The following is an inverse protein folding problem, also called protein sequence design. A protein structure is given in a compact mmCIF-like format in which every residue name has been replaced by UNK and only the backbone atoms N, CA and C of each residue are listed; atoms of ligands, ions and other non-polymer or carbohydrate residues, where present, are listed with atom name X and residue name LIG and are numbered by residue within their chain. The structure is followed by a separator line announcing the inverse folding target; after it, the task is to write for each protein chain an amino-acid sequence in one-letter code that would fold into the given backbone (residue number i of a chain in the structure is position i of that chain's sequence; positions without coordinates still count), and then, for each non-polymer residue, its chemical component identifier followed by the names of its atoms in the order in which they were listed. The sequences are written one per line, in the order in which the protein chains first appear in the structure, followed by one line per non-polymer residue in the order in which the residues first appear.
data_IF_772134479962
#
_entry.id   IF_772134479962
#
_cell.length_a   1.000
_cell.length_b   1.000
_cell.length_c   1.000
_cell.angle_alpha   90.00
_cell.angle_beta   90.00
_cell.angle_gamma   90.00
#
_symmetry.space_group_name_H-M   'P 1'
#
loop_
_entity.id
_entity.type
_entity.pdbx_description
1 polymer ?
#
# COMPACT_ATOMS: atom_id res chain seq x y z
N UNK A 1 -4.08 34.91 -46.32
CA UNK A 1 -5.18 34.84 -45.89
C UNK A 1 -5.60 32.90 -46.11
N UNK A 2 -5.98 32.40 -45.21
CA UNK A 2 -6.13 31.53 -45.02
C UNK A 2 -5.96 30.14 -44.28
N UNK A 3 -6.24 31.00 -43.15
CA UNK A 3 -5.64 30.31 -41.97
C UNK A 3 -6.98 30.02 -41.25
N UNK A 4 -7.90 29.02 -41.05
CA UNK A 4 -9.17 29.65 -40.32
C UNK A 4 -10.24 28.54 -40.76
N UNK A 5 -10.18 27.10 -40.36
CA UNK A 5 -11.00 26.50 -41.18
C UNK A 5 -10.53 24.78 -40.40
N UNK A 6 -9.70 24.54 -39.69
CA UNK A 6 -9.46 23.20 -39.32
C UNK A 6 -9.89 23.38 -37.63
N UNK A 7 -9.64 24.23 -36.89
CA UNK A 7 -9.63 24.41 -35.78
C UNK A 7 -10.89 23.94 -35.01
N UNK A 8 -12.19 24.07 -35.93
CA UNK A 8 -13.57 23.32 -35.55
C UNK A 8 -13.50 21.89 -35.14
N UNK A 9 -13.01 21.35 -36.12
CA UNK A 9 -13.38 19.87 -36.07
C UNK A 9 -12.68 18.74 -34.65
N UNK A 10 -11.31 19.25 -34.22
CA UNK A 10 -10.66 18.54 -33.74
C UNK A 10 -11.50 18.53 -32.02
N UNK A 11 -12.05 19.92 -31.53
CA UNK A 11 -12.13 20.14 -30.35
C UNK A 11 -13.69 19.33 -29.80
N UNK A 12 -14.51 18.66 -30.82
CA UNK A 12 -15.24 18.28 -30.10
C UNK A 12 -15.22 16.59 -29.97
N UNK A 13 -14.44 16.00 -30.24
CA UNK A 13 -14.09 14.65 -30.27
C UNK A 13 -13.41 13.78 -28.84
N UNK A 14 -13.06 14.90 -28.04
CA UNK A 14 -12.26 14.25 -26.62
C UNK A 14 -12.94 14.44 -25.47
N UNK A 15 -14.39 14.57 -26.07
CA UNK A 15 -15.09 14.17 -24.55
C UNK A 15 -15.61 12.97 -24.04
N UNK A 16 -14.94 12.14 -23.75
CA UNK A 16 -15.40 11.12 -22.86
C UNK A 16 -13.67 10.05 -22.95
N UNK A 17 -12.86 10.22 -22.69
CA UNK A 17 -12.16 9.19 -22.03
C UNK A 17 -12.54 9.60 -20.30
N UNK A 18 -13.02 8.83 -19.58
CA UNK A 18 -13.66 8.65 -18.16
C UNK A 18 -12.14 8.25 -18.03
N UNK A 19 -11.75 9.50 -16.88
CA UNK A 19 -10.63 9.23 -16.15
C UNK A 19 -10.60 8.33 -14.97
N UNK A 20 -10.64 6.88 -14.93
CA UNK A 20 -10.74 6.04 -14.43
C UNK A 20 -9.22 6.17 -13.46
N UNK A 21 -9.50 7.26 -12.30
CA UNK A 21 -8.35 7.11 -11.32
C UNK A 21 -9.40 6.35 -10.45
N UNK A 22 -9.55 4.56 -10.69
CA UNK A 22 -9.75 4.04 -9.49
C UNK A 22 -8.27 4.07 -8.56
N UNK A 23 -8.65 4.19 -7.44
CA UNK A 23 -8.41 3.80 -6.37
C UNK A 23 -8.45 2.69 -5.76
N UNK A 24 -8.06 1.41 -5.28
CA UNK A 24 -8.60 0.18 -5.10
C UNK A 24 -9.58 0.28 -3.93
N UNK A 25 -10.05 1.12 -3.35
CA UNK A 25 -10.73 0.94 -2.08
C UNK A 25 -11.94 1.79 -2.76
N UNK A 26 -12.38 2.76 -3.54
CA UNK A 26 -13.49 3.54 -4.15
C UNK A 26 -14.44 2.67 -4.64
N UNK A 27 -14.36 1.59 -4.89
CA UNK A 27 -15.71 0.78 -5.98
C UNK A 27 -16.06 0.04 -4.63
N UNK A 28 -16.06 -0.29 -3.23
CA UNK A 28 -16.78 -0.82 -2.25
C UNK A 28 -16.79 0.08 -1.47
N UNK A 29 -17.08 1.55 -1.30
CA UNK A 29 -17.07 2.36 -0.30
C UNK A 29 -18.65 2.40 -0.31
N UNK A 30 -19.67 2.18 -1.01
CA UNK A 30 -21.03 2.12 -0.82
C UNK A 30 -21.29 1.01 -0.27
N UNK A 31 -20.68 -0.38 -0.59
CA UNK A 31 -20.82 -1.06 0.47
C UNK A 31 -20.01 -1.58 2.47
N UNK A 32 -19.18 -0.62 2.13
CA UNK A 32 -18.17 -0.72 3.45
C UNK A 32 -19.40 0.24 3.77
N UNK A 33 -20.11 1.28 3.84
CA UNK A 33 -20.64 2.32 4.52
C UNK A 33 -21.84 1.61 4.46
N UNK A 34 -22.58 0.35 3.86
CA UNK A 34 -23.59 -0.20 4.18
C UNK A 34 -23.62 -1.09 5.43
N UNK A 35 -22.62 -2.21 5.19
CA UNK A 35 -22.37 -3.50 5.96
C UNK A 35 -21.17 -3.24 6.93
N UNK A 36 -20.12 -2.32 6.63
CA UNK A 36 -18.82 -2.26 7.92
C UNK A 36 -18.88 -0.97 8.79
N UNK A 37 -20.15 -0.27 8.54
CA UNK A 37 -20.12 1.23 9.83
C UNK A 37 -19.79 0.56 11.11
N UNK A 38 -18.71 1.46 11.41
CA UNK A 38 -18.09 1.20 12.73
C UNK A 38 -17.20 0.28 12.71
N UNK A 39 -16.57 0.26 12.29
CA UNK A 39 -15.30 -1.29 11.51
C UNK A 39 -13.93 -0.64 11.70
N UNK A 40 -13.44 -0.34 12.60
CA UNK A 40 -12.23 0.75 12.66
C UNK A 40 -10.89 0.05 11.19
N UNK A 41 -10.62 1.41 10.15
CA UNK A 41 -9.68 1.12 9.40
C UNK A 41 -8.38 0.11 9.63
N UNK A 42 -7.70 -0.44 8.97
CA UNK A 42 -6.54 -0.95 9.05
C UNK A 42 -6.59 -2.54 9.29
N UNK A 43 -5.41 -3.42 9.09
CA UNK A 43 -5.23 -4.35 9.76
C UNK A 43 -6.29 -5.73 9.03
N UNK A 44 -7.10 -5.23 7.80
CA UNK A 44 -7.43 -6.56 7.03
C UNK A 44 -9.34 -5.81 7.89
N UNK A 45 -9.48 -5.77 8.27
CA UNK A 45 -10.57 -5.48 9.23
C UNK A 45 -11.77 -4.98 8.05
N UNK A 46 -11.40 -4.29 7.58
CA UNK A 46 -12.84 -3.91 6.14
C UNK A 46 -12.72 -4.94 5.54
N UNK A 47 -11.71 -5.59 5.02
CA UNK A 47 -11.77 -6.34 4.08
C UNK A 47 -12.98 -7.80 4.71
N UNK A 48 -12.12 -7.99 5.68
CA UNK A 48 -12.87 -9.82 6.88
C UNK A 48 -14.25 -9.05 6.66
N UNK A 49 -14.50 -7.77 7.07
CA UNK A 49 -16.21 -7.75 7.10
C UNK A 49 -16.98 -7.78 5.77
N UNK A 50 -15.79 -6.89 4.50
CA UNK A 50 -16.53 -6.92 3.30
C UNK A 50 -16.89 -8.63 2.80
N UNK A 51 -16.02 -9.48 3.19
CA UNK A 51 -15.81 -10.69 2.99
C UNK A 51 -16.61 -11.73 3.84
N UNK A 52 -17.57 -11.31 4.80
CA UNK A 52 -18.59 -11.50 5.61
C UNK A 52 -19.86 -11.62 4.75
N UNK A 53 -19.65 -10.62 4.09
CA UNK A 53 -20.78 -9.70 3.19
C UNK A 53 -20.86 -9.99 1.87
N UNK A 54 -20.12 -10.96 1.50
CA UNK A 54 -19.70 -11.06 -0.40
C UNK A 54 -20.82 -11.23 -1.01
N UNK A 55 -21.73 -12.19 -0.65
CA UNK A 55 -22.90 -12.44 -1.80
C UNK A 55 -23.86 -11.17 -1.73
N UNK A 56 -23.77 -10.21 -0.77
CA UNK A 56 -24.48 -8.70 -0.68
C UNK A 56 -23.85 -7.37 -1.44
N UNK A 57 -22.43 -7.96 -1.42
CA UNK A 57 -22.10 -6.91 -2.15
C UNK A 57 -22.07 -6.36 -3.66
N UNK A 58 -22.21 -5.08 -4.19
CA UNK A 58 -22.77 -4.65 -4.79
C UNK A 58 -21.82 -5.21 -6.17
N UNK A 59 -21.92 -5.27 -7.58
CA UNK A 59 -21.55 -5.53 -8.55
C UNK A 59 -19.85 -5.28 -9.19
N UNK A 60 -19.94 -3.55 -8.41
CA UNK A 60 -18.76 -2.90 -9.04
C UNK A 60 -17.69 -3.63 -7.84
N UNK A 61 -17.75 -3.47 -6.52
CA UNK A 61 -17.21 -4.24 -5.20
C UNK A 61 -16.65 -5.70 -5.67
N UNK A 62 -17.70 -6.76 -5.86
CA UNK A 62 -17.50 -7.95 -6.49
C UNK A 62 -16.14 -8.17 -7.70
N UNK A 63 -16.42 -7.19 -8.33
CA UNK A 63 -15.53 -7.40 -9.81
C UNK A 63 -13.99 -6.71 -9.23
N UNK A 64 -13.97 -5.97 -8.24
CA UNK A 64 -12.96 -5.62 -7.81
C UNK A 64 -12.35 -6.09 -6.47
N UNK A 65 -12.78 -7.19 -5.91
CA UNK A 65 -12.60 -8.20 -5.18
C UNK A 65 -12.09 -9.45 -6.10
N UNK A 66 -12.64 -9.66 -7.18
CA UNK A 66 -12.23 -10.96 -8.37
C UNK A 66 -10.68 -10.79 -8.87
N UNK A 67 -10.68 -9.12 -8.87
CA UNK A 67 -9.53 -8.65 -9.55
C UNK A 67 -8.22 -8.72 -8.90
N UNK A 68 -8.83 -7.97 -7.42
CA UNK A 68 -7.65 -8.10 -6.24
C UNK A 68 -7.11 -9.95 -5.91
N UNK A 69 -8.23 -10.72 -6.13
CA UNK A 69 -7.67 -11.79 -6.02
C UNK A 69 -6.93 -13.05 -7.09
N UNK A 70 -7.51 -12.30 -7.80
CA UNK A 70 -6.76 -12.90 -9.41
C UNK A 70 -5.19 -12.41 -9.05
N UNK A 71 -5.34 -11.10 -9.03
CA UNK A 71 -3.74 -10.38 -8.63
C UNK A 71 -2.94 -11.02 -7.77
N UNK A 72 -3.60 -11.32 -6.76
CA UNK A 72 -3.31 -11.74 -5.41
C UNK A 72 -2.55 -13.18 -6.05
N UNK A 73 -3.22 -14.25 -6.23
CA UNK A 73 -3.27 -15.75 -7.18
C UNK A 73 -1.98 -15.62 -7.82
N UNK A 74 -1.79 -14.54 -9.04
CA UNK A 74 -0.91 -14.76 -10.08
C UNK A 74 0.37 -14.48 -9.06
N UNK A 75 0.37 -13.56 -8.54
CA UNK A 75 1.27 -12.91 -7.49
C UNK A 75 2.30 -14.09 -6.92
N UNK A 76 1.71 -14.73 -6.12
CA UNK A 76 1.57 -15.43 -5.16
C UNK A 76 2.45 -16.94 -5.92
N UNK A 77 1.65 -17.15 -7.08
CA UNK A 77 1.89 -18.67 -8.12
C UNK A 77 3.38 -18.00 -8.85
N UNK A 78 3.66 -16.69 -9.19
CA UNK A 78 5.00 -16.55 -10.31
C UNK A 78 6.20 -17.05 -8.80
N UNK A 79 6.32 -16.99 -7.75
CA UNK A 79 7.17 -17.04 -6.94
C UNK A 79 7.45 -18.70 -6.15
N UNK A 80 6.34 -19.36 -6.50
CA UNK A 80 5.70 -20.77 -5.65
C UNK A 80 7.38 -21.81 -5.80
N UNK A 81 7.93 -21.89 -6.89
CA UNK A 81 8.81 -22.45 -7.51
C UNK A 81 10.22 -21.85 -6.49
N UNK A 82 10.22 -20.80 -6.39
CA UNK A 82 11.64 -19.83 -5.91
C UNK A 82 11.03 -20.06 -4.54
N UNK A 83 10.24 -19.94 -3.74
CA UNK A 83 9.90 -20.06 -2.07
C UNK A 83 10.14 -21.22 -1.55
N UNK A 84 10.02 -22.62 -2.50
CA UNK A 84 10.07 -24.29 -2.26
C UNK A 84 11.63 -24.02 -1.82
N UNK A 85 12.26 -23.62 -2.97
CA UNK A 85 13.24 -24.17 -3.41
C UNK A 85 14.65 -23.32 -2.48
N UNK A 86 14.28 -21.96 -1.95
CA UNK A 86 15.06 -21.29 -1.49
C UNK A 86 14.60 -20.69 -0.08
N UNK A 87 12.96 -20.53 0.17
CA UNK A 87 12.58 -19.84 1.23
C UNK A 87 11.96 -21.33 2.58
N UNK A 88 12.18 -22.55 1.73
CA UNK A 88 11.13 -23.87 2.62
C UNK A 88 11.30 -23.84 4.16
N UNK A 89 12.12 -23.08 4.69
CA UNK A 89 12.44 -23.16 6.48
C UNK A 89 12.01 -21.84 6.67
N UNK A 90 11.37 -20.57 6.15
CA UNK A 90 10.53 -19.84 6.72
C UNK A 90 9.66 -20.20 7.03
N UNK A 91 9.17 -20.86 8.46
CA UNK A 91 8.29 -20.59 9.29
C UNK A 91 7.21 -19.38 9.36
N UNK A 92 7.70 -18.15 9.00
CA UNK A 92 7.34 -17.06 9.13
C UNK A 92 6.31 -15.91 9.09
N UNK A 93 5.80 -15.17 10.11
CA UNK A 93 5.10 -14.39 10.10
C UNK A 93 5.10 -13.49 9.21
N UNK A 94 4.12 -12.69 8.78
CA UNK A 94 3.73 -12.14 7.61
C UNK A 94 5.01 -10.60 6.86
N UNK A 95 5.68 -11.11 5.92
CA UNK A 95 7.09 -10.48 5.13
C UNK A 95 7.97 -11.33 5.51
N UNK A 96 7.86 -12.48 6.21
CA UNK A 96 9.50 -13.16 6.33
C UNK A 96 10.07 -14.04 5.05
N UNK A 97 8.77 -14.55 4.07
CA UNK A 97 9.31 -15.24 3.46
C UNK A 97 9.58 -13.69 1.97
N UNK A 98 9.19 -12.56 2.18
CA UNK A 98 9.48 -11.39 0.67
C UNK A 98 10.56 -10.90 0.98
N UNK A 99 11.45 -10.90 2.79
CA UNK A 99 12.90 -10.58 2.49
C UNK A 99 13.59 -11.88 2.34
N UNK A 100 13.52 -13.55 2.62
CA UNK A 100 13.98 -14.22 2.01
C UNK A 100 14.13 -14.63 0.95
N UNK A 101 12.60 -14.05 -0.44
CA UNK A 101 12.71 -14.09 -1.74
C UNK A 101 14.25 -12.57 -2.06
N UNK A 102 13.48 -11.42 -1.36
CA UNK A 102 14.68 -10.50 -1.60
C UNK A 102 16.25 -10.89 -1.39
N UNK A 103 16.56 -11.64 -0.21
CA UNK A 103 18.04 -11.79 -0.25
C UNK A 103 18.30 -13.17 -1.15
N UNK A 104 17.61 -14.03 -1.82
CA UNK A 104 18.03 -14.32 -3.34
C UNK A 104 17.58 -14.11 -4.62
N UNK A 105 17.26 -12.59 -4.45
CA UNK A 105 16.82 -12.26 -5.97
C UNK A 105 17.51 -11.94 -7.23
N UNK A 106 19.02 -12.18 -7.14
CA UNK A 106 19.54 -12.97 -8.04
C UNK A 106 19.54 -14.12 -8.71
N UNK A 107 18.78 -15.06 -7.87
CA UNK A 107 19.27 -16.53 -7.89
C UNK A 107 17.47 -16.72 -8.31
N UNK A 108 16.30 -15.86 -7.84
CA UNK A 108 15.13 -16.24 -8.52
C UNK A 108 15.37 -16.46 -9.74
N UNK A 109 14.05 -17.34 -10.47
CA UNK A 109 13.20 -17.61 -11.88
C UNK A 109 12.91 -16.15 -12.08
N UNK A 110 12.85 -15.91 -13.36
CA UNK A 110 12.90 -14.82 -14.33
C UNK A 110 11.28 -14.37 -13.88
N UNK A 111 10.23 -15.48 -13.99
CA UNK A 111 8.77 -14.81 -13.60
C UNK A 111 8.75 -14.59 -12.07
N UNK A 112 9.23 -14.92 -11.06
CA UNK A 112 9.45 -14.40 -9.77
C UNK A 112 10.07 -12.96 -9.74
N UNK A 113 11.00 -13.13 -10.33
CA UNK A 113 11.82 -11.69 -10.38
C UNK A 113 11.76 -10.63 -11.45
N UNK A 114 10.74 -10.37 -12.38
CA UNK A 114 9.83 -9.57 -12.94
C UNK A 114 8.45 -9.24 -11.95
N UNK A 115 8.00 -10.00 -11.08
CA UNK A 115 6.98 -9.72 -10.24
C UNK A 115 7.49 -8.89 -9.24
N UNK A 116 8.39 -9.64 -8.36
CA UNK A 116 9.08 -8.64 -7.41
C UNK A 116 9.47 -7.59 -7.49
N UNK A 117 10.05 -7.37 -9.25
CA UNK A 117 10.21 -5.95 -9.74
C UNK A 117 9.32 -4.71 -9.85
N UNK A 118 7.82 -5.71 -10.34
CA UNK A 118 6.52 -4.61 -10.52
C UNK A 118 6.28 -4.19 -9.10
N UNK A 119 6.61 -5.46 -7.95
CA UNK A 119 5.55 -4.68 -7.06
C UNK A 119 6.48 -4.00 -6.38
N UNK A 120 7.65 -3.78 -6.48
CA UNK A 120 8.75 -2.59 -5.86
C UNK A 120 8.32 -1.27 -6.63
N UNK A 121 8.45 -1.25 -7.84
CA UNK A 121 7.74 -0.52 -8.91
C UNK A 121 6.63 -0.16 -7.97
N UNK A 122 5.57 -0.33 -7.99
CA UNK A 122 4.52 -0.36 -7.40
C UNK A 122 3.92 0.49 -6.28
N UNK A 123 5.02 -0.27 -4.99
CA UNK A 123 5.54 0.22 -3.71
C UNK A 123 5.91 1.59 -3.82
N UNK A 124 6.86 1.86 -4.89
CA UNK A 124 7.94 3.06 -5.36
C UNK A 124 6.78 4.20 -5.72
N UNK A 125 5.74 3.70 -6.17
CA UNK A 125 4.97 4.88 -6.48
C UNK A 125 3.96 4.67 -5.79
N UNK A 126 3.42 4.48 -4.85
CA UNK A 126 3.09 4.77 -3.54
C UNK A 126 3.31 5.56 -2.81
N UNK A 127 4.83 5.14 -2.67
CA UNK A 127 5.92 5.50 -1.62
C UNK A 127 7.20 5.89 -2.73
N UNK A 128 7.03 7.24 -2.89
CA UNK A 128 8.95 7.28 -3.34
C UNK A 128 9.63 7.27 -2.25
N UNK A 129 9.56 7.61 -1.19
CA UNK A 129 10.48 7.66 -0.10
C UNK A 129 10.90 6.22 0.10
N UNK A 130 10.50 4.96 0.04
CA UNK A 130 10.92 3.37 0.32
C UNK A 130 12.55 3.70 0.32
N UNK A 131 13.28 3.43 -1.20
CA UNK A 131 14.89 3.79 -1.59
C UNK A 131 15.62 4.44 -0.19
N UNK A 132 15.19 5.43 0.06
CA UNK A 132 15.97 6.51 1.13
C UNK A 132 15.81 6.10 2.73
N UNK A 133 14.37 5.33 2.47
CA UNK A 133 14.23 4.81 3.94
C UNK A 133 14.89 3.68 3.91
N UNK A 134 15.01 2.59 3.46
CA UNK A 134 16.09 1.65 2.96
C UNK A 134 17.36 2.03 3.41
N UNK A 135 17.94 2.88 2.95
CA UNK A 135 19.05 3.43 2.87
C UNK A 135 19.93 3.61 4.20
N UNK A 136 19.26 4.77 4.73
CA UNK A 136 19.04 5.82 6.15
C UNK A 136 18.35 5.33 7.13
N UNK A 137 17.09 4.08 7.10
CA UNK A 137 16.53 4.05 8.02
C UNK A 137 16.54 2.85 8.25
N UNK A 138 17.08 1.65 7.91
CA UNK A 138 16.55 0.27 7.73
C UNK A 138 16.98 -0.63 9.23
N UNK A 139 17.63 0.36 10.41
CA UNK A 139 17.50 -0.02 11.58
C UNK A 139 16.85 0.28 12.79
N UNK A 140 15.79 1.17 12.24
CA UNK A 140 14.62 1.89 12.53
C UNK A 140 13.60 1.67 13.30
N UNK A 141 13.70 1.34 14.63
CA UNK A 141 12.05 0.76 14.70
C UNK A 141 10.99 1.68 14.59
N UNK A 142 9.95 0.45 14.21
CA UNK A 142 8.71 1.21 13.32
C UNK A 142 8.00 1.84 14.47
N UNK A 143 7.07 2.79 14.40
CA UNK A 143 6.02 3.45 15.10
C UNK A 143 6.59 4.87 16.10
N UNK A 144 5.91 5.38 16.51
CA UNK A 144 6.31 6.83 17.77
C UNK A 144 6.90 7.57 16.97
N UNK A 145 6.94 7.37 15.49
CA UNK A 145 7.68 8.73 14.24
C UNK A 145 8.98 8.66 14.26
N UNK A 146 10.07 7.23 14.80
CA UNK A 146 10.72 7.60 14.75
C UNK A 146 11.54 7.54 13.20
N UNK A 147 10.65 6.48 12.48
CA UNK A 147 11.08 6.68 11.29
C UNK A 147 11.05 7.63 10.53
N UNK A 148 9.80 8.77 10.67
CA UNK A 148 9.99 10.18 10.68
C UNK A 148 10.79 11.01 10.76
N UNK A 149 11.52 10.93 12.24
CA UNK A 149 12.61 11.77 12.44
C UNK A 149 13.87 11.39 12.24
N UNK A 150 14.17 9.90 11.44
CA UNK A 150 14.95 9.84 10.49
C UNK A 150 15.35 10.43 9.60
N UNK A 151 13.88 10.11 9.02
CA UNK A 151 13.96 11.04 7.43
C UNK A 151 14.07 12.30 7.32
N UNK A 152 13.77 12.81 8.36
CA UNK A 152 13.86 14.47 8.48
C UNK A 152 15.56 14.87 8.92
N UNK A 153 16.09 14.03 9.68
CA UNK A 153 17.40 13.89 9.93
C UNK A 153 18.47 13.93 8.62
N UNK A 154 17.66 12.83 7.79
CA UNK A 154 18.58 12.48 6.21
C UNK A 154 17.68 13.74 5.42
N UNK A 155 17.17 14.70 5.26
CA UNK A 155 16.62 15.27 4.65
C UNK A 155 17.25 15.92 3.35
N UNK A 156 18.69 16.54 3.28
CA UNK A 156 19.11 16.80 2.63
C UNK A 156 19.80 15.60 1.79
N UNK A 157 20.16 14.48 2.37
CA UNK A 157 20.35 13.49 1.70
C UNK A 157 19.39 12.61 0.68
N UNK A 158 18.21 13.08 1.16
CA UNK A 158 16.74 12.50 0.66
C UNK A 158 16.99 12.67 -0.90
N UNK A 159 16.12 11.70 -1.74
CA UNK A 159 15.75 11.85 -3.34
C UNK A 159 14.88 12.94 -3.30
N UNK A 160 14.95 13.55 -4.73
CA UNK A 160 14.34 14.43 -4.88
C UNK A 160 12.59 14.08 -5.03
N UNK A 161 12.32 13.01 -4.97
CA UNK A 161 11.26 12.56 -5.77
C UNK A 161 10.52 11.82 -3.78
N UNK A 162 11.13 11.65 -2.99
CA UNK A 162 10.89 11.64 -1.72
C UNK A 162 10.36 12.98 -1.24
N UNK A 163 11.34 13.97 -1.43
CA UNK A 163 11.67 15.40 -0.80
C UNK A 163 10.24 15.91 -1.27
N UNK A 164 10.07 15.71 -2.71
CA UNK A 164 8.71 16.33 -3.00
C UNK A 164 7.31 15.82 -2.97
N UNK A 165 7.23 14.36 -2.75
CA UNK A 165 6.36 13.70 -1.80
C UNK A 165 6.11 14.36 -0.44
N UNK A 166 7.13 14.77 0.54
CA UNK A 166 6.71 14.90 1.39
C UNK A 166 6.51 16.20 1.81
N UNK A 167 6.80 17.33 0.32
CA UNK A 167 5.88 18.36 0.42
C UNK A 167 5.03 18.17 0.35
N UNK A 168 4.58 17.30 -0.32
CA UNK A 168 2.65 17.24 -1.07
C UNK A 168 1.75 16.72 0.33
N UNK A 169 2.62 15.54 0.93
CA UNK A 169 1.87 15.07 2.34
C UNK A 169 2.20 16.58 3.54
N UNK A 170 2.84 17.25 3.46
CA UNK A 170 2.77 18.64 4.48
C UNK A 170 1.41 19.59 3.97
N UNK A 171 1.48 19.56 2.42
CA UNK A 171 -0.13 20.10 2.06
C UNK A 171 -1.08 19.58 2.44
N UNK A 172 -1.43 18.54 2.30
CA UNK A 172 -2.90 17.77 2.26
C UNK A 172 -3.19 17.58 4.16
N UNK A 173 -1.88 17.59 5.02
CA UNK A 173 -2.11 17.85 6.53
C UNK A 173 -2.90 18.87 7.02
N UNK A 174 -2.49 20.17 5.96
CA UNK A 174 -3.01 21.56 6.15
C UNK A 174 -4.51 21.67 5.85
N UNK A 175 -5.17 21.06 4.93
CA UNK A 175 -6.67 20.96 4.25
C UNK A 175 -7.36 20.05 5.18
N UNK A 176 -7.07 19.04 5.79
CA UNK A 176 -7.59 18.06 6.76
C UNK A 176 -8.30 18.70 8.03
N UNK A 177 -8.01 19.24 8.58
CA UNK A 177 -8.24 20.31 9.67
C UNK A 177 -9.56 21.08 10.06
N UNK A 178 -10.57 21.19 8.43
CA UNK A 178 -11.65 21.93 8.26
C UNK A 178 -13.00 20.96 8.71
N UNK A 179 -12.94 19.54 9.17
CA UNK A 179 -13.66 18.85 9.26
C UNK A 179 -13.66 17.77 10.19
N UNK A 180 -13.01 17.83 11.51
CA UNK A 180 -12.87 16.83 12.79
C UNK A 180 -13.42 18.34 13.54
N UNK A 181 -14.55 18.62 13.79
CA UNK A 181 -15.06 19.20 15.29
C UNK A 181 -15.40 17.65 15.99
N UNK A 182 -15.31 17.45 17.05
CA UNK A 182 -15.76 17.01 18.57
C UNK A 182 -15.30 15.14 18.53
N UNK A 183 -14.33 15.35 19.42
CA UNK A 183 -14.32 13.57 19.93
C UNK A 183 -12.90 14.13 21.19
N UNK A 184 -13.36 14.80 22.20
CA UNK A 184 -12.96 14.28 23.42
C UNK A 184 -12.50 12.49 23.80
N UNK A 185 -11.71 11.90 23.03
CA UNK A 185 -11.38 10.27 23.80
C UNK A 185 -9.99 10.76 24.95
N UNK A 186 -10.05 10.84 25.90
CA UNK A 186 -8.81 10.50 26.82
C UNK A 186 -8.38 9.33 26.33
N UNK A 187 -6.69 9.55 25.82
CA UNK A 187 -6.02 8.28 25.41
C UNK A 187 -5.73 7.90 26.99
N UNK A 188 -6.15 6.75 27.59
CA UNK A 188 -5.82 6.22 28.61
C UNK A 188 -4.72 5.02 27.27
N UNK A 189 -3.36 5.07 27.41
CA UNK A 189 -2.43 4.41 26.83
C UNK A 189 -2.33 3.41 27.34
N UNK A 190 -2.24 1.94 25.88
CA UNK A 190 -2.25 0.91 26.27
C UNK A 190 -1.05 0.54 25.84
N UNK A 191 0.03 0.22 26.82
CA UNK A 191 1.65 -0.27 26.40
C UNK A 191 1.17 -1.81 26.30
N UNK A 192 2.01 -2.10 25.02
CA UNK A 192 2.02 -2.99 24.57
C UNK A 192 3.11 -4.18 25.71
N UNK A 193 2.50 -4.96 26.30
CA UNK A 193 2.97 -6.16 26.85
C UNK A 193 4.16 -6.80 26.21
N UNK A 194 5.10 -6.60 26.94
CA UNK A 194 6.52 -7.13 26.08
C UNK A 194 6.43 -8.49 26.18
N UNK A 195 6.73 -8.90 25.31
CA UNK A 195 6.95 -11.17 24.86
C UNK A 195 7.31 -11.41 26.36
N UNK A 196 7.20 -12.58 26.80
CA UNK A 196 7.90 -13.18 27.62
C UNK A 196 9.15 -13.27 27.15
N UNK A 197 10.42 -13.49 28.27
CA UNK A 197 11.72 -14.20 27.60
C UNK A 197 11.31 -15.85 27.45
N UNK A 198 12.05 -15.82 26.36
CA UNK A 198 11.97 -17.81 25.64
C UNK A 198 13.14 -18.49 27.32
N UNK A 199 12.35 -19.44 27.62
CA UNK A 199 12.74 -20.24 28.87
C UNK A 199 13.55 -21.17 27.93
N UNK A 200 14.82 -21.67 28.39
CA UNK A 200 15.69 -22.58 27.44
C UNK A 200 14.72 -24.43 27.76
N UNK A 201 14.50 -24.92 26.57
CA UNK A 201 14.51 -26.31 26.95
C UNK A 201 15.96 -26.94 26.07
N UNK A 202 16.20 -27.74 27.12
CA UNK A 202 17.41 -28.32 26.38
C UNK A 202 17.34 -29.65 25.28
#
# INVERSE_FOLDING_TARGET
MKLGIITAAVFMFFSANSLQAQEASKPCKADVEKFCKGIKPGEGRIVACLKAHEAELGAECKAKGLEAKEKAASKAEACKADLEKFCKSVKGKKGEKARCLKEHQKELSAGCAADLAQRKEEALRKNPCLADMEKFCKGVQKGEGRIKNCMKAHEAELTQACKAHNEKMKQKRGEGKKGSKGGKGKGKGGGRPAPPADEEAD
#
